data_IF_402953170152
#
_entry.id   IF_402953170152
#
_cell.length_a   1.000
_cell.length_b   1.000
_cell.length_c   1.000
_cell.angle_alpha   90.00
_cell.angle_beta   90.00
_cell.angle_gamma   90.00
#
_symmetry.space_group_name_H-M   'P 1'
#
loop_
_entity.id
_entity.type
_entity.pdbx_description
1 polymer ?
#
# COMPACT_ATOMS: atom_id res chain seq x y z
N UNK A 1 2.71 19.31 2.61
CA UNK A 1 4.38 19.76 2.44
C UNK A 1 4.96 20.27 3.62
N UNK A 2 4.46 20.97 4.57
CA UNK A 2 5.20 22.10 6.09
C UNK A 2 5.58 20.43 6.86
N UNK A 3 4.98 19.32 7.18
CA UNK A 3 5.13 18.27 7.99
C UNK A 3 6.25 17.40 7.69
N UNK A 4 6.25 17.18 6.05
CA UNK A 4 7.60 16.66 5.34
C UNK A 4 8.89 16.91 5.85
N UNK A 5 8.53 18.32 5.58
CA UNK A 5 9.83 19.12 5.81
C UNK A 5 10.36 19.43 7.35
N UNK A 6 9.66 19.06 8.17
CA UNK A 6 9.65 19.21 9.90
C UNK A 6 10.08 18.09 10.15
N UNK A 7 9.62 16.92 9.35
CA UNK A 7 10.07 15.28 9.69
C UNK A 7 11.49 15.13 9.00
N UNK A 8 11.96 15.75 7.95
CA UNK A 8 13.25 15.77 7.50
C UNK A 8 14.29 16.76 8.72
N UNK A 9 13.60 17.84 8.53
CA UNK A 9 14.46 18.59 9.71
C UNK A 9 14.80 17.90 10.73
N UNK A 10 13.64 17.46 11.53
CA UNK A 10 14.28 16.74 12.90
C UNK A 10 15.03 15.64 12.52
N UNK A 11 15.17 14.97 11.56
CA UNK A 11 15.63 13.71 11.16
C UNK A 11 15.15 12.51 11.53
N UNK A 12 13.27 12.53 11.62
CA UNK A 12 12.85 11.75 12.09
C UNK A 12 12.23 10.84 10.95
N UNK A 13 12.64 11.12 9.56
CA UNK A 13 12.91 10.62 8.51
C UNK A 13 13.91 10.83 7.50
N UNK A 14 14.33 9.42 7.01
CA UNK A 14 15.72 9.73 5.82
C UNK A 14 15.48 10.19 4.33
N UNK A 15 16.43 10.52 4.03
CA UNK A 15 16.37 11.02 2.21
C UNK A 15 15.82 10.28 1.66
N UNK A 16 15.91 8.29 1.66
CA UNK A 16 15.64 7.92 0.87
C UNK A 16 14.17 6.98 1.06
N UNK A 17 13.62 7.52 2.23
CA UNK A 17 12.08 7.63 2.54
C UNK A 17 11.78 8.62 2.15
N UNK A 18 12.31 9.75 2.37
CA UNK A 18 11.62 10.95 1.70
C UNK A 18 11.44 10.65 -0.12
N UNK A 19 12.19 10.20 -0.86
CA UNK A 19 12.53 9.61 -2.30
C UNK A 19 10.95 8.75 -2.56
N UNK A 20 10.54 8.17 -1.63
CA UNK A 20 9.63 7.21 -1.77
C UNK A 20 8.31 7.96 -1.41
N UNK A 21 8.64 8.65 -0.03
CA UNK A 21 7.24 9.84 0.26
C UNK A 21 6.53 10.44 -1.01
N UNK A 22 7.98 10.75 -1.51
CA UNK A 22 7.66 11.76 -2.93
C UNK A 22 6.71 11.10 -3.80
N UNK A 23 7.90 10.01 -4.52
CA UNK A 23 7.59 9.03 -5.17
C UNK A 23 5.75 8.34 -5.37
N UNK A 24 5.16 8.32 -4.10
CA UNK A 24 3.74 8.08 -4.00
C UNK A 24 2.94 9.33 -4.19
N UNK A 25 3.35 10.62 -3.72
CA UNK A 25 3.21 11.72 -3.95
C UNK A 25 2.60 11.95 -5.76
N UNK A 26 3.53 11.45 -6.80
CA UNK A 26 3.73 11.63 -7.99
C UNK A 26 3.09 10.52 -8.53
N UNK A 27 2.79 9.17 -7.77
CA UNK A 27 1.89 8.10 -8.74
C UNK A 27 0.46 7.97 -8.30
N UNK A 28 0.28 8.51 -7.22
CA UNK A 28 -0.72 8.84 -6.52
C UNK A 28 -1.38 10.17 -7.62
N UNK A 29 -0.87 11.12 -7.46
CA UNK A 29 -1.73 12.32 -7.94
C UNK A 29 -1.91 11.79 -9.63
N UNK A 30 -0.80 11.36 -10.45
CA UNK A 30 -1.63 10.80 -11.36
C UNK A 30 -2.17 9.95 -11.74
N UNK A 31 -2.59 8.95 -10.59
CA UNK A 31 -3.39 8.07 -10.89
C UNK A 31 -5.05 9.07 -10.45
N UNK A 32 -4.61 9.44 -9.75
CA UNK A 32 -6.21 10.39 -9.23
C UNK A 32 -7.01 11.07 -10.77
N UNK A 33 -5.79 11.88 -11.07
CA UNK A 33 -6.14 12.76 -12.58
C UNK A 33 -6.67 11.58 -13.46
N UNK A 34 -5.99 10.46 -13.67
CA UNK A 34 -6.54 9.65 -14.82
C UNK A 34 -7.91 8.98 -14.16
N UNK A 35 -8.29 8.70 -12.67
CA UNK A 35 -9.21 7.79 -12.45
C UNK A 35 -10.22 8.39 -12.61
N UNK A 36 -10.46 10.26 -12.07
CA UNK A 36 -11.27 10.62 -12.35
C UNK A 36 -11.90 11.24 -13.43
N UNK A 37 -10.61 11.43 -14.24
CA UNK A 37 -11.00 11.82 -16.19
C UNK A 37 -11.92 10.78 -16.82
N UNK A 38 -11.61 9.58 -16.10
CA UNK A 38 -11.98 8.21 -16.62
C UNK A 38 -13.89 8.16 -15.85
N UNK A 39 -14.08 8.85 -14.74
CA UNK A 39 -15.21 8.75 -14.15
C UNK A 39 -15.57 7.65 -13.20
N UNK A 40 -14.39 7.15 -12.85
CA UNK A 40 -14.23 6.51 -11.62
C UNK A 40 -14.65 6.98 -10.16
N UNK A 41 -14.57 8.09 -10.16
CA UNK A 41 -15.38 8.77 -8.83
C UNK A 41 -14.75 10.57 -8.90
N UNK A 42 -16.08 10.47 -7.93
CA UNK A 42 -15.98 12.43 -8.48
C UNK A 42 -15.83 12.91 -7.17
N UNK A 43 -14.68 14.18 -6.53
CA UNK A 43 -14.63 15.02 -5.79
C UNK A 43 -15.76 16.44 -5.61
N UNK A 44 -16.54 16.14 -5.15
CA UNK A 44 -17.68 16.97 -5.16
C UNK A 44 -17.83 18.51 -4.41
N UNK A 45 -16.72 18.29 -3.65
CA UNK A 45 -16.76 19.73 -3.14
C UNK A 45 -15.45 20.43 -4.09
N UNK A 46 -15.79 22.09 -4.73
CA UNK A 46 -14.30 22.75 -5.03
C UNK A 46 -13.20 22.81 -3.88
N UNK A 47 -11.98 22.35 -4.74
CA UNK A 47 -10.30 22.47 -4.12
C UNK A 47 -9.86 23.66 -4.90
N UNK A 48 -9.31 24.71 -3.55
CA UNK A 48 -8.43 25.73 -3.86
C UNK A 48 -7.31 25.13 -4.19
N UNK A 49 -6.49 24.20 -3.93
CA UNK A 49 -5.53 24.10 -4.09
C UNK A 49 -5.76 22.34 -4.97
N UNK A 50 -6.00 22.60 -6.57
CA UNK A 50 -6.00 21.32 -7.31
C UNK A 50 -4.91 21.28 -8.34
N UNK A 51 -4.80 20.04 -9.10
CA UNK A 51 -4.26 19.78 -10.52
C UNK A 51 -5.33 18.81 -11.36
N UNK A 52 -5.33 19.70 -12.56
CA UNK A 52 -5.96 18.86 -13.35
C UNK A 52 -7.56 18.47 -12.79
N UNK A 53 -8.32 19.52 -11.94
CA UNK A 53 -9.64 19.13 -11.10
C UNK A 53 -9.26 18.21 -9.61
N UNK A 54 -8.06 17.52 -9.82
CA UNK A 54 -7.77 16.76 -8.48
C UNK A 54 -7.48 18.05 -7.61
N UNK A 55 -7.88 17.47 -6.67
CA UNK A 55 -7.27 18.38 -5.08
C UNK A 55 -5.90 17.53 -4.34
N UNK A 56 -4.97 18.75 -4.44
CA UNK A 56 -3.95 18.18 -3.76
C UNK A 56 -3.35 17.31 -2.62
N UNK A 57 -4.33 17.47 -1.86
CA UNK A 57 -4.83 16.73 -0.51
C UNK A 57 -4.36 15.75 -1.27
N UNK A 58 -5.21 14.82 -2.10
CA UNK A 58 -5.64 13.61 -2.43
C UNK A 58 -3.99 12.70 -2.67
N UNK A 59 -2.78 13.62 -3.18
CA UNK A 59 -1.78 13.29 -3.73
C UNK A 59 -0.76 13.59 -2.51
N UNK A 60 -1.26 14.44 -1.23
CA UNK A 60 -0.90 13.93 0.20
C UNK A 60 -0.81 12.66 1.04
N UNK A 61 -1.99 12.54 0.96
CA UNK A 61 -2.89 11.26 1.41
C UNK A 61 -2.23 10.26 1.32
N UNK A 62 -1.98 9.86 -0.41
CA UNK A 62 -0.45 9.06 -0.74
C UNK A 62 0.78 8.83 0.11
N UNK A 63 1.39 9.96 -0.18
CA UNK A 63 2.57 9.86 0.81
C UNK A 63 2.38 9.58 2.41
N UNK A 64 1.49 9.95 2.75
CA UNK A 64 0.80 9.42 3.85
C UNK A 64 1.17 8.02 4.07
N UNK A 65 0.55 7.05 3.32
CA UNK A 65 0.64 5.67 3.18
C UNK A 65 2.36 5.25 3.31
N UNK A 66 2.74 6.10 2.23
CA UNK A 66 4.55 5.67 2.18
C UNK A 66 5.15 5.82 4.09
N UNK A 67 5.11 6.98 3.96
CA UNK A 67 5.47 7.35 5.08
C UNK A 67 5.38 6.54 6.38
N UNK A 68 3.93 6.58 6.73
CA UNK A 68 3.33 5.30 7.72
C UNK A 68 3.72 4.01 7.35
N UNK A 69 4.41 3.20 5.90
CA UNK A 69 4.52 2.19 5.86
C UNK A 69 6.46 1.91 6.06
N UNK A 70 7.09 2.96 5.85
CA UNK A 70 8.19 2.94 5.83
C UNK A 70 8.70 3.32 7.29
N UNK A 71 7.44 3.82 8.42
CA UNK A 71 8.05 3.92 10.00
C UNK A 71 7.24 2.70 10.45
N UNK A 72 6.55 2.28 10.18
CA UNK A 72 5.86 0.93 10.65
C UNK A 72 7.16 -0.32 10.46
N UNK A 73 7.58 0.01 8.99
CA UNK A 73 8.93 -1.02 8.82
C UNK A 73 9.95 -1.22 10.19
N UNK A 74 10.18 0.14 10.49
CA UNK A 74 11.69 0.60 11.66
C UNK A 74 10.76 0.47 12.55
N UNK A 75 9.42 0.30 13.28
CA UNK A 75 9.89 0.57 14.38
C UNK A 75 8.95 -0.47 15.04
N UNK A 76 8.37 -1.76 13.91
CA UNK A 76 7.82 -2.58 14.18
C UNK A 76 9.43 -3.72 14.22
N UNK A 77 10.58 -3.37 13.13
CA UNK A 77 11.48 -4.50 13.00
C UNK A 77 11.05 -5.23 12.38
N UNK A 78 10.79 -5.21 11.05
CA UNK A 78 9.89 -5.99 10.08
C UNK A 78 11.20 -7.06 9.29
N UNK A 79 10.97 -8.28 10.14
CA UNK A 79 12.06 -9.43 9.29
C UNK A 79 11.00 -9.76 8.45
N UNK A 80 11.59 -10.71 7.68
CA UNK A 80 10.51 -11.86 6.57
C UNK A 80 11.55 -13.18 6.14
N UNK A 81 10.79 -14.41 6.45
CA UNK A 81 11.09 -15.60 6.48
C UNK A 81 10.24 -15.81 4.73
N UNK A 82 11.30 -16.11 4.11
CA UNK A 82 10.31 -16.85 2.47
C UNK A 82 10.13 -15.66 1.54
N UNK A 83 10.98 -14.90 2.03
CA UNK A 83 10.44 -13.78 1.31
C UNK A 83 10.64 -13.79 -0.65
N UNK A 84 10.07 -13.54 -1.60
CA UNK A 84 10.19 -13.63 -2.73
C UNK A 84 11.63 -13.00 -3.03
N UNK A 85 12.47 -13.36 -4.04
CA UNK A 85 13.12 -12.25 -4.97
C UNK A 85 12.58 -10.61 -5.24
N UNK A 86 13.26 -9.77 -4.75
CA UNK A 86 12.40 -8.39 -5.13
C UNK A 86 12.13 -8.23 -6.72
N UNK A 87 12.99 -9.10 -7.66
CA UNK A 87 12.42 -8.79 -9.22
C UNK A 87 10.94 -9.47 -9.25
N UNK A 88 10.63 -10.33 -8.98
CA UNK A 88 9.24 -10.52 -9.08
C UNK A 88 8.17 -10.17 -8.25
N UNK A 89 8.61 -9.42 -7.12
CA UNK A 89 7.76 -8.50 -6.30
C UNK A 89 7.50 -7.25 -7.26
N UNK A 90 8.40 -6.79 -8.02
CA UNK A 90 8.76 -5.57 -8.95
C UNK A 90 7.69 -5.84 -10.09
N UNK A 91 7.98 -6.83 -10.73
CA UNK A 91 7.39 -7.41 -11.93
C UNK A 91 5.78 -7.64 -11.82
N UNK A 92 5.27 -8.26 -10.40
CA UNK A 92 4.01 -8.08 -10.11
C UNK A 92 3.33 -6.71 -9.96
N UNK A 93 4.13 -6.00 -9.07
CA UNK A 93 3.83 -3.99 -8.84
C UNK A 93 3.34 -3.51 -10.16
N UNK A 94 4.00 -3.59 -11.24
CA UNK A 94 4.00 -3.47 -12.35
C UNK A 94 2.95 -3.71 -13.41
N UNK A 95 2.60 -4.84 -13.49
CA UNK A 95 1.49 -5.52 -13.80
C UNK A 95 0.19 -5.21 -13.00
N UNK A 96 0.59 -5.09 -11.89
CA UNK A 96 -0.98 -4.78 -11.30
C UNK A 96 -1.04 -3.39 -11.45
N UNK A 97 0.02 -2.20 -11.20
CA UNK A 97 -0.02 -1.03 -12.19
C UNK A 97 -0.86 -0.62 -13.37
N UNK A 98 -0.15 -1.34 -13.92
CA UNK A 98 -0.87 -1.75 -15.41
C UNK A 98 -2.16 -1.69 -15.75
N UNK A 99 -2.57 -2.93 -14.66
CA UNK A 99 -3.88 -3.44 -15.10
C UNK A 99 -4.17 -2.42 -14.47
N UNK A 100 -4.36 -2.31 -13.30
CA UNK A 100 -4.78 -1.19 -12.87
C UNK A 100 -5.58 0.14 -13.88
N UNK A 101 -4.59 0.82 -14.77
CA UNK A 101 -4.94 1.77 -15.33
C UNK A 101 -5.49 1.40 -16.72
N UNK A 102 -5.24 -0.18 -17.23
CA UNK A 102 -5.58 -0.50 -19.02
C UNK A 102 -7.09 -1.12 -18.66
N UNK A 103 -7.56 -1.83 -17.09
CA UNK A 103 -8.61 -2.61 -17.00
C UNK A 103 -10.17 -1.68 -17.60
N UNK A 104 -10.02 -0.55 -18.07
CA UNK A 104 -11.02 0.19 -18.46
C UNK A 104 -11.00 0.28 -20.28
N UNK A 105 -10.15 0.04 -20.20
CA UNK A 105 -9.80 -0.22 -22.12
C UNK A 105 -9.91 -1.68 -22.13
N UNK A 106 -9.36 -2.59 -21.65
CA UNK A 106 -8.97 -4.50 -21.82
C UNK A 106 -9.62 -5.12 -20.71
N UNK A 107 -9.59 -6.33 -20.96
CA UNK A 107 -10.04 -7.25 -20.13
C UNK A 107 -9.17 -7.06 -18.29
N UNK A 108 -9.95 -7.31 -17.65
CA UNK A 108 -9.76 -7.45 -16.66
C UNK A 108 -9.30 -8.31 -15.99
N UNK A 109 -7.88 -8.09 -15.49
CA UNK A 109 -6.52 -9.43 -15.35
C UNK A 109 -6.45 -9.71 -14.07
N UNK A 110 -7.19 -8.71 -13.24
CA UNK A 110 -7.00 -9.11 -11.42
C UNK A 110 -7.46 -10.41 -11.11
N UNK A 111 -8.10 -11.67 -11.50
CA UNK A 111 -7.87 -12.67 -10.66
C UNK A 111 -6.78 -13.21 -11.52
N UNK A 112 -5.78 -12.91 -12.06
CA UNK A 112 -4.46 -13.74 -12.74
C UNK A 112 -3.39 -13.36 -11.68
N UNK A 113 -3.69 -11.79 -11.57
CA UNK A 113 -2.92 -11.19 -10.39
C UNK A 113 -2.83 -11.75 -9.13
N UNK A 114 -3.98 -12.01 -8.43
CA UNK A 114 -4.25 -12.55 -7.30
C UNK A 114 -3.66 -13.99 -6.85
N UNK A 115 -3.72 -14.64 -8.19
CA UNK A 115 -3.15 -16.11 -7.80
C UNK A 115 -1.91 -15.98 -8.12
N UNK A 116 -1.14 -14.84 -8.39
CA UNK A 116 0.05 -14.84 -8.46
C UNK A 116 0.69 -13.67 -7.19
N UNK A 117 -0.16 -13.29 -7.04
CA UNK A 117 0.19 -12.64 -5.71
C UNK A 117 0.54 -14.06 -4.26
N UNK A 118 -0.88 -14.64 -4.77
CA UNK A 118 -1.22 -15.48 -3.43
C UNK A 118 0.43 -16.67 -3.50
N UNK A 119 0.71 -16.97 -4.72
CA UNK A 119 2.07 -17.91 -5.52
C UNK A 119 3.31 -17.45 -4.72
N UNK A 120 3.28 -16.41 -4.55
CA UNK A 120 4.26 -15.74 -4.56
C UNK A 120 4.53 -15.53 -2.86
N UNK A 121 3.33 -15.12 -2.56
CA UNK A 121 3.64 -14.65 -0.53
C UNK A 121 2.75 -15.64 0.19
N UNK A 122 2.55 -16.42 -0.26
CA UNK A 122 1.63 -17.56 0.31
C UNK A 122 2.64 -18.29 1.35
N UNK A 123 3.90 -18.46 1.18
CA UNK A 123 4.72 -19.15 1.87
C UNK A 123 5.60 -17.65 3.33
N UNK A 124 5.61 -16.71 2.39
CA UNK A 124 6.04 -15.50 3.14
C UNK A 124 5.60 -15.43 4.48
N UNK A 125 6.46 -14.74 5.64
CA UNK A 125 5.99 -14.78 6.91
C UNK A 125 6.73 -13.56 7.19
N UNK A 126 5.56 -12.51 7.96
CA UNK A 126 6.49 -11.24 8.47
C UNK A 126 5.97 -10.92 9.79
N UNK A 127 7.73 -11.26 10.30
CA UNK A 127 7.72 -11.01 12.20
C UNK A 127 7.98 -9.44 12.43
N UNK A 128 7.36 -8.87 13.27
CA UNK A 128 7.43 -7.87 14.08
C UNK A 128 7.96 -7.70 15.26
N UNK A 129 8.24 -6.91 16.06
CA UNK A 129 7.86 -6.82 17.44
C UNK A 129 7.20 -5.48 18.24
N UNK A 130 6.00 -5.50 18.48
CA UNK A 130 5.59 -4.73 19.15
C UNK A 130 5.83 -4.93 21.03
N UNK A 131 6.47 -3.28 21.19
CA UNK A 131 7.24 -3.16 22.45
C UNK A 131 8.13 -4.40 22.53
N UNK A 132 8.23 -5.47 23.06
CA UNK A 132 8.80 -6.58 23.88
C UNK A 132 8.82 -7.63 23.41
N UNK A 133 8.02 -7.98 22.88
CA UNK A 133 7.30 -9.90 22.23
C UNK A 133 7.62 -9.77 20.66
N UNK A 134 8.15 -10.54 20.01
CA UNK A 134 8.67 -10.68 18.96
C UNK A 134 6.97 -11.72 18.29
N UNK A 135 6.34 -11.21 17.17
CA UNK A 135 5.35 -12.18 17.04
C UNK A 135 5.30 -12.34 15.18
N UNK A 136 4.49 -13.23 14.71
CA UNK A 136 4.81 -13.67 13.06
C UNK A 136 3.38 -13.94 12.77
N UNK A 137 2.94 -13.28 11.69
CA UNK A 137 1.92 -14.00 10.58
C UNK A 137 2.55 -14.09 9.19
N UNK A 138 1.29 -15.03 8.52
CA UNK A 138 1.50 -14.97 6.84
C UNK A 138 1.61 -13.06 6.25
N UNK A 139 2.63 -13.32 5.56
CA UNK A 139 1.93 -11.61 5.01
C UNK A 139 0.96 -11.27 4.10
N UNK A 140 0.55 -12.69 3.66
CA UNK A 140 -0.89 -12.32 2.99
C UNK A 140 -2.24 -11.99 3.99
N UNK A 141 -1.95 -12.51 5.08
CA UNK A 141 -3.26 -12.13 6.35
C UNK A 141 -2.85 -10.68 6.56
N UNK A 142 -1.45 -10.39 7.09
CA UNK A 142 -0.83 -8.54 6.70
C UNK A 142 -1.88 -7.92 6.23
N UNK A 143 -1.58 -8.66 4.67
CA UNK A 143 -2.04 -7.49 3.89
C UNK A 143 -3.77 -7.26 3.48
N UNK A 144 -3.97 -8.79 3.52
CA UNK A 144 -5.74 -8.74 3.47
C UNK A 144 -6.52 -7.95 5.11
N UNK A 145 -6.16 -8.13 6.09
CA UNK A 145 -5.97 -7.44 7.47
C UNK A 145 -6.36 -5.64 6.64
N UNK A 146 -5.13 -5.51 6.35
CA UNK A 146 -5.05 -3.90 6.43
C UNK A 146 -5.93 -3.39 5.35
N UNK A 147 -6.09 -4.28 3.95
CA UNK A 147 -6.97 -4.26 3.11
C UNK A 147 -8.96 -3.98 3.49
N UNK A 148 -8.94 -4.52 4.53
CA UNK A 148 -10.05 -4.51 5.24
C UNK A 148 -10.46 -3.20 5.90
N UNK A 149 -9.12 -2.96 6.85
CA UNK A 149 -9.47 -1.33 7.12
C UNK A 149 -9.48 -0.48 6.45
N UNK A 150 -8.89 -0.29 5.26
CA UNK A 150 -8.66 0.55 3.90
C UNK A 150 -10.07 0.07 3.01
N UNK A 151 -10.62 -0.52 3.60
CA UNK A 151 -11.81 -0.94 2.91
C UNK A 151 -13.37 -0.17 3.75
N UNK A 152 -13.11 0.02 5.22
CA UNK A 152 -14.14 0.36 6.28
C UNK A 152 -13.94 1.70 5.97
N UNK A 153 -12.14 2.35 6.02
CA UNK A 153 -12.23 3.75 5.65
C UNK A 153 -12.79 4.15 4.47
N UNK A 154 -12.70 3.33 3.41
CA UNK A 154 -13.26 3.55 2.05
C UNK A 154 -15.09 4.13 2.24
N UNK A 155 -15.59 2.93 3.07
CA UNK A 155 -17.17 3.30 3.11
C UNK A 155 -17.52 4.33 4.16
N UNK A 156 -16.66 4.57 5.30
CA UNK A 156 -16.57 5.87 6.06
C UNK A 156 -16.34 7.08 4.82
N UNK A 157 -15.48 7.28 3.93
CA UNK A 157 -14.91 8.42 3.44
C UNK A 157 -16.35 8.87 2.50
N UNK A 158 -17.13 7.83 1.76
CA UNK A 158 -18.07 8.05 0.65
C UNK A 158 -19.30 8.18 1.70
N UNK A 159 -19.41 7.82 2.66
CA UNK A 159 -20.37 7.88 3.68
C UNK A 159 -20.61 9.43 4.00
N UNK A 160 -19.29 10.04 4.64
CA UNK A 160 -18.98 12.03 4.39
C UNK A 160 -18.67 12.50 3.50
N UNK A 161 -19.26 11.76 2.31
CA UNK A 161 -19.18 12.28 0.74
C UNK A 161 -18.11 13.25 0.39
N UNK A 162 -17.00 12.76 0.54
CA UNK A 162 -15.25 12.95 0.84
C UNK A 162 -15.08 13.08 -0.70
N UNK A 163 -15.33 11.93 -1.24
CA UNK A 163 -15.82 11.59 -2.74
C UNK A 163 -16.96 10.03 -2.84
N UNK A 164 -17.24 10.30 -4.15
CA UNK A 164 -18.71 9.54 -4.41
C UNK A 164 -18.45 8.71 -5.26
N UNK A 165 -18.44 7.25 -5.69
CA UNK A 165 -18.82 6.48 -6.70
C UNK A 165 -20.14 6.69 -7.79
N UNK A 166 -19.98 6.73 -8.97
CA UNK A 166 -21.12 6.70 -9.95
C UNK A 166 -22.69 6.64 -9.25
N UNK A 167 -22.49 5.32 -8.56
CA UNK A 167 -23.88 4.54 -8.22
C UNK A 167 -23.95 4.86 -6.75
N UNK A 168 -23.47 5.83 -6.05
CA UNK A 168 -23.82 6.80 -4.72
C UNK A 168 -24.24 8.02 -4.62
N UNK A 169 -24.86 8.63 -5.95
CA UNK A 169 -25.21 9.84 -5.97
C UNK A 169 -26.31 10.06 -5.90
N UNK A 170 -27.35 9.11 -5.68
CA UNK A 170 -28.85 9.13 -5.20
C UNK A 170 -29.43 8.41 -4.08
N UNK A 171 -28.15 8.03 -3.25
CA UNK A 171 -28.07 7.68 -1.87
C UNK A 171 -26.75 6.84 -1.72
N UNK A 172 -26.01 7.02 -0.21
CA UNK A 172 -25.14 5.92 0.05
C UNK A 172 -25.48 4.39 0.10
N UNK A 173 -24.27 3.45 -0.40
CA UNK A 173 -24.81 2.11 -0.78
C UNK A 173 -23.04 1.49 -0.26
N UNK A 174 -23.01 0.35 0.51
CA UNK A 174 -21.88 -0.16 0.66
C UNK A 174 -20.52 -0.58 -0.87
N UNK A 175 -19.50 -0.06 -0.21
CA UNK A 175 -18.77 -0.10 -1.27
C UNK A 175 -18.29 -1.53 -1.97
N UNK A 176 -18.40 -1.57 -3.44
CA UNK A 176 -18.20 -3.27 -3.84
C UNK A 176 -17.40 -3.55 -3.25
N UNK A 177 -17.30 -4.97 -3.59
CA UNK A 177 -16.26 -6.02 -3.43
C UNK A 177 -15.09 -5.81 -4.15
N UNK A 178 -15.72 -5.76 -5.13
CA UNK A 178 -14.50 -5.19 -6.70
C UNK A 178 -13.17 -3.97 -6.02
N UNK A 179 -14.25 -3.15 -5.15
CA UNK A 179 -13.05 -1.90 -4.53
C UNK A 179 -12.03 -2.43 -3.67
N UNK A 180 -12.07 -3.53 -2.48
CA UNK A 180 -11.82 -4.34 -1.39
C UNK A 180 -10.34 -5.14 -2.74
N UNK A 181 -10.61 -5.50 -3.78
CA UNK A 181 -9.61 -6.53 -4.50
C UNK A 181 -8.44 -5.11 -5.09
N UNK A 182 -9.27 -4.51 -5.60
CA UNK A 182 -8.12 -3.23 -6.15
C UNK A 182 -7.24 -2.53 -4.95
N UNK A 183 -7.86 -2.73 -3.57
CA UNK A 183 -6.61 -2.17 -2.52
C UNK A 183 -6.26 -3.03 -1.98
N UNK A 184 -6.23 -4.39 -2.31
CA UNK A 184 -5.20 -5.56 -1.95
C UNK A 184 -4.43 -5.61 -2.90
N UNK A 185 -4.59 -5.33 -4.07
CA UNK A 185 -3.56 -5.49 -5.49
C UNK A 185 -2.66 -3.82 -4.97
N UNK A 186 -3.39 -2.84 -4.84
CA UNK A 186 -2.20 -1.96 -4.31
C UNK A 186 -1.67 -1.59 -3.34
N UNK A 187 -2.24 -2.38 -2.58
CA UNK A 187 -0.97 -2.69 -1.13
C UNK A 187 0.46 -3.52 -1.71
N UNK A 188 0.45 -4.46 -2.31
CA UNK A 188 1.29 -4.99 -2.81
C UNK A 188 2.21 -4.14 -3.77
N UNK A 189 1.89 -3.39 -4.66
CA UNK A 189 2.45 -2.33 -5.63
C UNK A 189 3.13 -1.49 -3.61
N UNK A 190 2.60 -1.46 -3.08
CA UNK A 190 2.87 0.08 -1.63
C UNK A 190 3.91 -0.61 -0.79
N UNK A 191 3.74 -2.30 -0.59
CA UNK A 191 4.32 -3.21 0.32
C UNK A 191 5.66 -2.88 -0.81
N UNK A 192 5.93 -3.38 -1.85
CA UNK A 192 7.23 -3.21 -2.93
C UNK A 192 8.15 -1.72 -2.82
N UNK A 193 7.33 -0.60 -2.80
CA UNK A 193 8.09 0.16 -2.90
C UNK A 193 8.98 0.46 -1.66
N UNK A 194 8.27 -0.24 -0.85
CA UNK A 194 8.95 0.56 0.67
C UNK A 194 10.08 -0.69 0.58
N UNK A 195 9.34 -2.00 0.69
CA UNK A 195 10.44 -2.84 0.89
C UNK A 195 11.66 -2.89 -0.25
N UNK A 196 11.91 -2.40 -1.52
CA UNK A 196 13.20 -1.84 -2.08
C UNK A 196 13.83 -0.89 -1.74
N UNK A 197 13.40 0.01 -0.98
CA UNK A 197 14.22 0.72 0.08
C UNK A 197 15.00 -0.06 1.44
N UNK A 198 13.84 -0.54 1.86
CA UNK A 198 13.97 -1.08 3.62
C UNK A 198 15.05 -2.52 3.32
N UNK A 199 14.67 -3.07 2.21
CA UNK A 199 14.90 -4.47 2.02
C UNK A 199 15.03 -5.05 3.29
N UNK A 200 13.76 -6.29 2.61
CA UNK A 200 13.48 -7.54 3.38
C UNK A 200 14.84 -8.25 4.17
N UNK A 201 14.67 -7.92 5.33
CA UNK A 201 15.69 -8.74 6.22
C UNK A 201 15.54 -10.15 6.46
N UNK A 202 16.31 -11.53 6.67
CA UNK A 202 15.98 -12.46 7.51
C UNK A 202 15.72 -12.60 8.98
N UNK A 203 14.79 -13.25 9.73
CA UNK A 203 14.45 -13.39 10.82
C UNK A 203 15.56 -13.44 11.67
N UNK A 204 16.12 -13.05 12.44
CA UNK A 204 17.30 -13.32 13.77
C UNK A 204 17.12 -14.68 14.32
N UNK A 205 15.95 -14.85 14.77
CA UNK A 205 15.62 -16.03 15.30
C UNK A 205 16.21 -17.54 14.40
N UNK A 206 16.37 -17.49 13.48
CA UNK A 206 16.49 -18.66 12.66
C UNK A 206 17.86 -19.09 13.00
N UNK A 207 18.72 -18.03 13.63
CA UNK A 207 20.33 -18.68 13.85
C UNK A 207 20.62 -19.31 15.27
N UNK A 208 19.35 -18.30 16.28
CA UNK A 208 19.52 -19.16 17.28
C UNK A 208 19.18 -20.47 17.91
N UNK A 209 18.28 -21.06 16.81
CA UNK A 209 17.35 -22.26 16.61
C UNK A 209 18.51 -23.47 16.08
N UNK A 210 18.99 -22.73 14.94
CA UNK A 210 19.98 -23.77 14.36
C UNK A 210 21.14 -24.00 15.29
N UNK A 211 21.90 -23.05 16.11
CA UNK A 211 22.82 -23.31 16.97
C UNK A 211 23.09 -23.88 18.08
N UNK A 212 21.33 -24.10 18.92
CA UNK A 212 20.67 -24.76 19.70
C UNK A 212 21.01 -26.57 19.59
N UNK A 213 20.77 -27.01 17.64
CA UNK A 213 19.94 -27.86 17.47
C UNK A 213 21.66 -28.22 17.06
N UNK A 214 22.75 -27.34 16.98
CA UNK A 214 24.28 -28.12 16.69
C UNK A 214 25.15 -28.65 18.18
N UNK A 215 24.54 -28.34 19.37
CA UNK A 215 24.66 -28.71 20.25
C UNK A 215 24.50 -29.97 21.31
N UNK A 216 23.53 -30.52 20.75
CA UNK A 216 22.74 -31.39 20.93
C UNK A 216 23.43 -32.91 20.36
#
# INVERSE_FOLDING_TARGET
MSVQVLLLIFRLETLEEAKVIFSYHVVGTVMEIFKTSVGSWVYPEAAIFAIAGVPLFSGFMYSCIGSYLCRAWSLFHFEFAAHPAMIWMAVLSVAIYVNFFTHHYIYDFRWVLFAAAIMLLLRTRIYFTNWRVPRYMPLLLGVLLVTLFIWIAENIGTYTKTWLYPGQREGWELVSMGKFGSWFLLLIISYTLVALIKKPAEPKLADEGVALAQIR
#
